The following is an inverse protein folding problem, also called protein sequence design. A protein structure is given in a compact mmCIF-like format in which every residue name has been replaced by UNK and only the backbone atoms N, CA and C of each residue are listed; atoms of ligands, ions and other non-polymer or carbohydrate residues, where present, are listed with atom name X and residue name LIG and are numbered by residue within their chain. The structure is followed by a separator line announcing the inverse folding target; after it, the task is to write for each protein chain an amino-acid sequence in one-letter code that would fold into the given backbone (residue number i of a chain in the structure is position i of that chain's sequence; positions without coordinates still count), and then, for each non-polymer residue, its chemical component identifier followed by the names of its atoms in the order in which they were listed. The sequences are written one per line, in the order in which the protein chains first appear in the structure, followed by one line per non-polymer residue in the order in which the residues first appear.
data_IF_493692134100
#
_entry.id   IF_493692134100
#
_cell.length_a   1.000
_cell.length_b   1.000
_cell.length_c   1.000
_cell.angle_alpha   90.00
_cell.angle_beta   90.00
_cell.angle_gamma   90.00
#
_symmetry.space_group_name_H-M   'P 1'
#
loop_
_entity.id
_entity.type
_entity.pdbx_description
1 polymer ?
#
# COMPACT_ATOMS: atom_id res chain seq x y z
N UNK A 1 16.46 37.61 -3.61
CA UNK A 1 15.68 37.73 -3.95
C UNK A 1 14.37 37.20 -4.04
N UNK A 2 13.52 37.31 -2.99
CA UNK A 2 12.28 36.57 -2.32
C UNK A 2 11.17 36.75 -2.44
N UNK A 3 10.45 36.59 -3.52
CA UNK A 3 8.96 36.72 -3.72
C UNK A 3 7.80 36.05 -2.88
N UNK A 4 7.63 36.70 -1.61
CA UNK A 4 6.45 36.39 -0.94
C UNK A 4 5.22 36.61 -1.87
N UNK A 5 4.20 35.49 -2.02
CA UNK A 5 3.11 35.93 -2.28
C UNK A 5 2.38 35.40 -1.07
N UNK A 6 1.17 36.79 -1.06
CA UNK A 6 0.24 36.37 0.06
C UNK A 6 -0.70 36.55 -0.69
N UNK A 7 -1.69 35.68 -0.67
CA UNK A 7 -3.45 35.37 -1.37
C UNK A 7 -4.24 35.94 0.11
N UNK A 8 -4.97 36.68 0.58
CA UNK A 8 -6.21 36.83 1.56
C UNK A 8 -7.06 37.14 0.60
N UNK A 9 -8.23 36.28 0.17
CA UNK A 9 -9.68 36.77 0.34
C UNK A 9 -10.85 35.92 0.40
N UNK A 10 -11.56 36.62 1.68
CA UNK A 10 -12.87 36.04 1.81
C UNK A 10 -13.99 35.99 0.79
N UNK A 11 -14.82 35.50 0.28
CA UNK A 11 -16.36 35.58 -0.12
C UNK A 11 -16.75 33.76 0.31
N UNK A 12 -17.66 33.74 -0.02
CA UNK A 12 -19.15 34.27 0.67
C UNK A 12 -20.16 33.05 1.20
N UNK A 13 -21.56 33.47 1.61
CA UNK A 13 -22.15 32.34 1.92
C UNK A 13 -23.32 32.55 1.18
N UNK A 14 -23.71 31.13 1.17
CA UNK A 14 -25.27 30.86 0.70
C UNK A 14 -25.42 30.61 -0.66
N UNK A 15 -25.45 29.29 -0.85
CA UNK A 15 -26.98 28.83 -1.89
C UNK A 15 -27.71 27.20 -1.42
N UNK A 16 -28.54 27.20 -0.96
CA UNK A 16 -29.28 25.58 -0.44
C UNK A 16 -30.11 25.28 -1.54
N UNK A 17 -29.81 24.09 -2.34
CA UNK A 17 -30.96 23.81 -3.04
C UNK A 17 -30.43 22.10 -2.63
N UNK A 18 -31.66 21.54 -2.99
CA UNK A 18 -32.55 20.36 -2.58
C UNK A 18 -31.70 19.10 -3.14
N UNK A 19 -32.09 18.21 -1.97
CA UNK A 19 -31.73 16.92 -2.60
C UNK A 19 -32.91 16.30 -2.64
N UNK A 20 -33.08 14.89 -3.95
CA UNK A 20 -33.37 14.56 -4.65
C UNK A 20 -33.68 13.21 -4.19
N UNK A 21 -34.43 12.33 -3.56
CA UNK A 21 -34.72 11.55 -3.00
C UNK A 21 -34.53 10.09 -4.03
N UNK A 22 -33.82 9.14 -4.25
CA UNK A 22 -34.22 8.01 -4.82
C UNK A 22 -35.32 7.42 -4.52
N UNK A 23 -35.52 6.65 -5.71
CA UNK A 23 -36.98 5.83 -5.65
C UNK A 23 -36.80 4.23 -5.36
N UNK A 24 -37.95 4.03 -4.26
CA UNK A 24 -37.97 2.88 -3.76
C UNK A 24 -38.26 2.28 -4.87
N UNK A 25 -37.87 0.92 -4.53
CA UNK A 25 -38.47 -0.73 -5.69
C UNK A 25 -37.74 -1.68 -5.20
N UNK A 26 -38.99 -2.82 -5.59
CA UNK A 26 -37.85 -4.14 -5.10
C UNK A 26 -37.21 -4.89 -5.77
N UNK A 27 -35.57 -5.71 -4.94
CA UNK A 27 -35.42 -6.63 -5.86
C UNK A 27 -35.54 -7.62 -4.71
N UNK A 28 -36.41 -8.53 -4.78
CA UNK A 28 -36.35 -9.73 -4.31
C UNK A 28 -35.29 -10.46 -5.33
N UNK A 29 -34.19 -10.76 -4.61
CA UNK A 29 -33.60 -12.20 -5.50
C UNK A 29 -33.10 -13.33 -4.65
N UNK A 30 -33.60 -14.43 -4.16
CA UNK A 30 -33.90 -15.59 -3.85
C UNK A 30 -32.10 -15.84 -3.24
N UNK A 31 -31.83 -16.00 -1.56
CA UNK A 31 -31.71 -16.82 -1.05
C UNK A 31 -31.12 -18.28 -1.55
N UNK A 32 -29.88 -18.27 -1.75
CA UNK A 32 -28.70 -19.55 -1.38
C UNK A 32 -28.47 -19.16 -0.58
N UNK A 33 -28.86 -19.83 0.40
CA UNK A 33 -27.60 -20.08 1.78
C UNK A 33 -26.49 -20.62 1.19
N UNK A 34 -25.22 -19.97 1.56
CA UNK A 34 -24.14 -20.13 1.46
C UNK A 34 -23.48 -20.93 3.19
N UNK A 35 -23.64 -22.24 3.07
CA UNK A 35 -23.50 -22.88 4.70
C UNK A 35 -22.07 -22.53 4.75
N UNK A 36 -21.72 -21.59 6.01
CA UNK A 36 -20.04 -21.83 5.98
C UNK A 36 -19.61 -22.67 6.54
N UNK A 37 -18.57 -22.85 5.38
CA UNK A 37 -17.58 -24.22 5.45
C UNK A 37 -16.50 -23.96 6.63
N UNK A 38 -16.84 -24.28 7.92
CA UNK A 38 -16.16 -24.51 8.63
C UNK A 38 -15.16 -25.62 9.11
N UNK A 39 -14.23 -25.97 8.96
CA UNK A 39 -13.34 -26.88 8.40
C UNK A 39 -11.80 -25.96 8.20
N UNK A 40 -11.56 -25.16 8.63
CA UNK A 40 -10.33 -24.61 9.34
C UNK A 40 -10.30 -25.60 10.33
N UNK A 41 -9.11 -26.75 9.96
CA UNK A 41 -8.63 -27.78 10.58
C UNK A 41 -7.40 -26.89 11.48
N UNK A 42 -7.56 -27.02 12.99
CA UNK A 42 -6.90 -26.81 13.79
C UNK A 42 -5.17 -26.80 13.64
N UNK A 43 -4.74 -26.36 13.75
CA UNK A 43 -3.08 -26.12 12.96
C UNK A 43 -2.35 -27.16 14.31
N UNK A 44 -1.50 -27.88 13.73
CA UNK A 44 -0.79 -29.22 14.71
C UNK A 44 -0.37 -28.25 15.93
N UNK A 45 0.04 -28.64 17.40
CA UNK A 45 0.06 -28.37 18.31
C UNK A 45 1.73 -28.29 18.05
N UNK A 46 2.63 -27.37 18.37
CA UNK A 46 3.91 -27.37 18.83
C UNK A 46 5.32 -28.33 18.18
N UNK A 47 5.36 -27.30 17.01
CA UNK A 47 6.18 -27.31 16.04
C UNK A 47 6.94 -25.69 16.51
N UNK A 48 7.77 -25.51 16.86
CA UNK A 48 8.80 -24.18 17.45
C UNK A 48 8.90 -23.87 15.98
N UNK A 49 7.76 -22.76 15.71
CA UNK A 49 7.92 -22.28 14.16
C UNK A 49 9.34 -21.62 14.21
N UNK A 50 10.13 -21.67 12.97
CA UNK A 50 11.07 -21.66 12.97
C UNK A 50 11.00 -19.76 12.77
N UNK A 51 12.23 -19.05 13.34
CA UNK A 51 12.00 -17.62 13.76
C UNK A 51 12.48 -17.29 12.14
N UNK A 52 11.50 -16.19 12.22
CA UNK A 52 11.61 -15.44 10.97
C UNK A 52 12.81 -14.63 10.74
N UNK A 53 13.39 -14.99 9.38
CA UNK A 53 14.88 -14.72 9.37
C UNK A 53 13.82 -13.41 8.05
N UNK A 54 14.42 -12.18 8.45
CA UNK A 54 14.35 -10.79 7.17
C UNK A 54 15.53 -10.05 7.36
N UNK A 55 15.78 -9.18 6.20
CA UNK A 55 16.77 -8.12 6.58
C UNK A 55 15.43 -7.07 6.46
N UNK A 56 16.62 -5.74 7.22
CA UNK A 56 16.15 -4.38 7.06
C UNK A 56 15.68 -4.25 5.96
N UNK A 57 13.85 -3.24 6.05
CA UNK A 57 13.30 -2.77 5.05
C UNK A 57 13.84 -1.39 4.26
N UNK A 58 14.25 -1.21 3.20
CA UNK A 58 15.16 -0.54 2.91
C UNK A 58 16.35 -0.65 1.93
N UNK A 59 16.99 -1.61 2.81
CA UNK A 59 18.61 -2.01 2.94
C UNK A 59 18.50 -2.79 1.53
N UNK A 60 17.61 -3.63 0.96
CA UNK A 60 17.56 -4.28 -0.24
C UNK A 60 16.90 -4.05 -1.18
N UNK A 61 16.91 -4.52 -2.47
CA UNK A 61 15.77 -4.48 -3.57
C UNK A 61 14.58 -5.63 -3.09
N UNK A 62 13.11 -4.58 -3.44
CA UNK A 62 11.78 -5.20 -3.62
C UNK A 62 11.98 -6.15 -4.34
N UNK A 63 11.12 -7.69 -4.26
CA UNK A 63 11.45 -8.45 -5.06
C UNK A 63 10.98 -8.46 -6.67
N UNK A 64 11.54 -8.75 -7.65
CA UNK A 64 11.01 -8.53 -9.05
C UNK A 64 11.28 -7.45 -9.58
N UNK A 65 12.48 -6.37 -9.22
CA UNK A 65 12.82 -5.36 -9.26
C UNK A 65 14.31 -5.67 -9.87
N UNK A 66 14.69 -4.49 -11.22
CA UNK A 66 15.88 -4.64 -11.67
C UNK A 66 16.52 -2.68 -11.61
N UNK A 67 17.63 -2.18 -10.66
CA UNK A 67 17.75 -0.85 -10.52
C UNK A 67 18.28 -0.54 -11.86
N UNK A 68 18.00 0.89 -12.37
CA UNK A 68 19.07 1.22 -13.37
C UNK A 68 20.70 1.04 -12.68
N UNK A 69 21.45 0.53 -13.71
CA UNK A 69 23.32 0.93 -13.74
C UNK A 69 23.22 2.32 -13.44
N UNK A 70 24.47 2.96 -12.92
CA UNK A 70 24.72 4.21 -12.96
C UNK A 70 24.78 5.01 -14.07
N UNK A 71 25.08 4.04 -15.33
CA UNK A 71 26.03 4.33 -16.88
C UNK A 71 24.15 4.63 -17.43
N UNK A 72 23.24 3.79 -17.41
CA UNK A 72 21.88 3.71 -17.31
C UNK A 72 20.57 4.84 -17.34
N UNK A 73 21.20 5.57 -16.09
CA UNK A 73 20.87 6.22 -15.41
C UNK A 73 21.16 7.54 -15.82
N UNK A 74 22.34 7.67 -16.37
CA UNK A 74 22.75 8.90 -17.17
C UNK A 74 22.58 8.68 -18.17
N UNK A 75 22.43 7.70 -19.26
CA UNK A 75 21.49 7.62 -20.36
C UNK A 75 20.30 8.26 -19.82
N UNK A 76 19.20 7.90 -19.81
CA UNK A 76 17.96 7.88 -19.48
C UNK A 76 17.57 9.58 -18.77
N UNK A 77 18.84 10.21 -17.96
CA UNK A 77 18.58 11.92 -17.79
C UNK A 77 19.08 12.32 -19.07
N UNK A 78 20.31 11.87 -19.82
CA UNK A 78 20.80 12.62 -20.83
C UNK A 78 19.93 12.89 -22.21
N UNK A 79 19.93 11.21 -22.52
CA UNK A 79 18.94 11.10 -24.16
C UNK A 79 17.21 11.08 -23.99
N UNK A 80 16.89 11.11 -22.83
CA UNK A 80 15.17 10.42 -22.44
C UNK A 80 14.55 11.46 -22.32
N UNK A 81 14.73 12.37 -21.80
CA UNK A 81 13.89 13.88 -21.58
C UNK A 81 12.76 13.85 -22.32
N UNK A 82 12.78 13.95 -23.42
CA UNK A 82 11.79 14.50 -24.48
C UNK A 82 10.67 13.23 -24.53
N UNK A 83 11.25 11.76 -24.46
CA UNK A 83 9.83 10.98 -23.70
C UNK A 83 9.10 11.25 -22.66
N UNK A 84 10.32 11.67 -21.49
CA UNK A 84 9.74 11.85 -19.91
C UNK A 84 8.80 12.53 -20.49
N UNK A 85 8.87 14.00 -20.90
CA UNK A 85 8.17 15.12 -21.15
C UNK A 85 6.80 14.80 -21.85
N UNK A 86 6.76 14.07 -22.85
CA UNK A 86 5.69 13.21 -23.85
C UNK A 86 4.75 12.48 -23.03
N UNK A 87 5.57 11.51 -22.03
CA UNK A 87 4.62 10.70 -20.96
C UNK A 87 3.91 11.19 -19.97
N UNK A 88 5.08 12.12 -19.12
CA UNK A 88 4.43 12.88 -18.03
C UNK A 88 3.19 14.34 -18.97
N UNK A 89 3.39 14.88 -19.96
CA UNK A 89 2.83 16.00 -20.26
C UNK A 89 1.30 15.33 -20.51
N UNK A 90 0.95 14.18 -20.91
CA UNK A 90 -0.41 13.20 -20.83
C UNK A 90 -0.96 12.65 -19.87
N UNK A 91 -0.52 12.94 -18.70
CA UNK A 91 -1.03 13.15 -17.42
C UNK A 91 -2.40 14.29 -17.13
N UNK A 92 -3.48 13.69 -17.04
CA UNK A 92 -4.68 14.62 -16.24
C UNK A 92 -3.75 15.59 -15.56
N UNK A 93 -4.22 16.64 -15.33
CA UNK A 93 -3.58 17.82 -15.03
C UNK A 93 -5.09 18.07 -13.46
N UNK A 94 -5.01 17.10 -12.71
CA UNK A 94 -6.19 17.22 -11.71
C UNK A 94 -5.89 16.28 -10.36
N UNK A 95 -4.85 15.89 -10.00
CA UNK A 95 -4.47 15.17 -8.85
C UNK A 95 -4.16 15.67 -7.52
N UNK A 96 -4.16 15.29 -6.38
CA UNK A 96 -3.85 15.32 -5.31
C UNK A 96 -2.14 15.24 -5.26
N UNK A 97 -1.67 15.63 -4.10
CA UNK A 97 0.23 15.33 -4.74
C UNK A 97 0.30 14.23 -3.20
N UNK A 98 -0.54 13.62 -2.53
CA UNK A 98 -0.56 12.59 -1.90
C UNK A 98 0.34 11.52 -2.36
N UNK A 99 0.97 10.67 -1.40
CA UNK A 99 1.89 9.46 -1.99
C UNK A 99 0.74 8.09 -2.84
N UNK A 100 -0.81 8.29 -2.56
CA UNK A 100 -1.40 7.23 -3.29
C UNK A 100 -1.57 7.86 -4.45
N UNK A 101 -1.34 9.45 -4.98
CA UNK A 101 -1.58 9.74 -6.11
C UNK A 101 -0.45 9.57 -7.26
N UNK A 102 0.80 9.69 -6.55
CA UNK A 102 2.16 9.35 -6.72
C UNK A 102 2.34 7.84 -7.42
N UNK A 103 1.68 6.51 -6.70
CA UNK A 103 1.77 5.28 -7.60
C UNK A 103 0.46 5.41 -8.28
N UNK A 104 -1.00 5.79 -8.15
CA UNK A 104 -1.75 5.72 -9.35
C UNK A 104 -1.20 6.61 -10.58
N UNK A 105 -0.16 7.54 -10.26
CA UNK A 105 0.38 8.40 -11.71
C UNK A 105 1.64 7.21 -12.22
N UNK A 106 2.82 6.54 -11.30
CA UNK A 106 3.54 6.02 -11.94
C UNK A 106 3.15 4.57 -12.77
N UNK A 107 1.91 4.25 -12.36
CA UNK A 107 0.98 3.08 -13.00
C UNK A 107 0.56 3.58 -14.14
N UNK A 108 -0.19 4.92 -14.31
CA UNK A 108 -0.55 5.28 -15.76
C UNK A 108 0.50 5.66 -16.56
N UNK A 109 1.48 5.80 -15.78
CA UNK A 109 3.44 6.33 -16.70
C UNK A 109 3.18 4.49 -17.44
N UNK A 110 3.15 3.50 -16.63
CA UNK A 110 3.56 1.86 -17.58
C UNK A 110 2.63 2.03 -18.44
N UNK A 111 1.27 2.39 -18.20
CA UNK A 111 -0.20 1.75 -19.16
C UNK A 111 0.90 3.29 -20.72
N UNK A 112 1.09 4.13 -20.22
CA UNK A 112 1.26 5.07 -21.81
C UNK A 112 2.95 4.75 -22.16
N UNK A 113 3.86 4.33 -21.60
CA UNK A 113 4.91 3.24 -22.12
C UNK A 113 4.60 1.32 -22.63
N UNK A 114 3.35 1.27 -22.79
CA UNK A 114 3.25 0.21 -23.62
C UNK A 114 3.08 0.36 -24.68
N UNK A 115 2.59 1.78 -24.87
CA UNK A 115 2.29 1.92 -26.44
C UNK A 115 2.89 3.62 -26.57
N UNK A 116 4.28 3.81 -26.48
CA UNK A 116 4.99 4.85 -26.65
C UNK A 116 4.89 6.20 -27.65
N UNK A 117 4.97 7.29 -27.16
CA UNK A 117 4.58 8.42 -28.13
C UNK A 117 5.47 8.07 -29.14
N UNK A 118 5.45 8.08 -30.64
CA UNK A 118 6.69 8.33 -31.69
C UNK A 118 7.09 9.94 -31.23
N UNK A 119 8.74 9.74 -31.34
CA UNK A 119 9.34 10.77 -31.73
C UNK A 119 10.44 10.77 -32.29
N UNK A 120 10.88 11.76 -33.03
CA UNK A 120 11.88 11.93 -33.67
C UNK A 120 13.11 12.23 -33.25
N UNK A 121 14.52 11.81 -33.78
CA UNK A 121 15.25 12.40 -32.78
C UNK A 121 15.98 11.30 -31.27
N UNK A 122 15.07 10.58 -30.94
CA UNK A 122 15.57 9.67 -30.21
C UNK A 122 15.18 8.06 -30.36
N UNK A 123 16.39 7.08 -29.14
CA UNK A 123 15.70 6.10 -28.99
C UNK A 123 14.20 5.60 -28.36
N UNK A 124 12.73 5.57 -29.01
CA UNK A 124 11.90 5.33 -28.31
C UNK A 124 11.95 4.72 -27.48
N UNK A 125 12.77 3.23 -28.34
CA UNK A 125 12.28 1.78 -27.90
C UNK A 125 13.53 1.85 -26.17
N UNK A 126 14.62 2.04 -26.78
CA UNK A 126 15.92 2.34 -25.74
C UNK A 126 15.32 3.04 -24.19
N UNK A 127 14.69 4.00 -24.38
CA UNK A 127 14.70 5.07 -23.72
C UNK A 127 13.05 4.73 -23.08
N UNK A 128 11.99 4.26 -23.76
CA UNK A 128 10.45 3.95 -22.64
C UNK A 128 11.30 2.67 -22.36
N UNK A 129 12.04 1.66 -22.27
CA UNK A 129 12.85 0.29 -21.77
C UNK A 129 13.45 0.71 -20.58
N UNK A 130 14.25 2.01 -20.31
CA UNK A 130 14.92 2.36 -19.46
C UNK A 130 13.75 3.01 -18.18
N UNK A 131 13.06 4.10 -18.92
CA UNK A 131 11.65 4.29 -18.11
C UNK A 131 11.19 3.44 -17.67
N UNK A 132 10.21 2.69 -18.09
CA UNK A 132 9.91 1.43 -17.44
C UNK A 132 10.79 0.66 -16.09
N UNK A 133 11.84 0.19 -16.57
CA UNK A 133 12.54 0.07 -15.45
C UNK A 133 12.80 0.69 -14.37
N UNK A 134 12.84 1.83 -14.28
CA UNK A 134 13.29 3.08 -13.48
C UNK A 134 11.80 2.94 -12.70
N UNK A 135 10.45 3.44 -13.48
CA UNK A 135 8.92 2.96 -12.88
C UNK A 135 8.64 2.03 -12.19
N UNK A 136 8.84 1.20 -12.74
CA UNK A 136 8.97 -0.21 -11.92
C UNK A 136 9.79 0.12 -10.01
N UNK A 137 11.06 0.33 -10.17
CA UNK A 137 11.64 0.37 -9.08
C UNK A 137 11.13 1.51 -8.52
N UNK A 138 10.71 2.34 -8.60
CA UNK A 138 9.76 3.52 -7.70
C UNK A 138 8.64 3.19 -7.42
N UNK A 139 7.92 2.69 -7.72
CA UNK A 139 6.32 1.48 -7.89
C UNK A 139 6.81 0.75 -6.04
N UNK A 140 7.06 -0.36 -6.82
CA UNK A 140 7.68 -1.10 -5.94
C UNK A 140 7.92 -1.07 -4.23
N UNK A 141 8.89 -0.09 -3.98
CA UNK A 141 9.38 0.87 -3.34
C UNK A 141 8.65 1.45 -2.69
N UNK A 142 7.71 2.48 -2.82
CA UNK A 142 6.57 3.08 -2.86
C UNK A 142 5.52 2.36 -2.01
N UNK A 143 5.04 1.21 -2.69
CA UNK A 143 4.11 0.34 -2.30
C UNK A 143 4.74 -0.42 -1.00
N UNK A 144 5.75 -0.86 -0.90
CA UNK A 144 6.76 -1.27 0.06
C UNK A 144 6.78 -0.19 1.07
N UNK A 145 7.09 1.41 1.06
CA UNK A 145 7.06 2.03 1.97
C UNK A 145 5.47 2.44 2.41
N UNK A 146 4.80 2.53 1.97
CA UNK A 146 3.19 2.79 2.26
C UNK A 146 2.72 1.14 3.63
N UNK A 147 3.25 0.35 2.62
CA UNK A 147 2.89 -0.69 3.71
C UNK A 147 3.74 -0.86 5.18
N UNK A 148 5.12 -0.42 4.79
CA UNK A 148 6.03 0.15 6.38
C UNK A 148 5.23 0.85 7.00
N UNK A 149 5.03 2.10 6.27
CA UNK A 149 3.88 3.17 7.11
C UNK A 149 2.58 2.70 8.30
N UNK A 150 2.12 1.79 7.40
CA UNK A 150 0.62 0.89 8.07
C UNK A 150 1.06 -0.06 9.19
N UNK A 151 2.55 -0.56 8.81
CA UNK A 151 2.79 -1.41 10.10
C UNK A 151 3.23 -0.06 11.55
N UNK A 152 4.02 1.15 11.38
CA UNK A 152 4.12 1.73 12.22
C UNK A 152 3.00 2.35 13.11
N UNK A 153 1.83 2.74 11.78
CA UNK A 153 0.97 3.27 12.39
C UNK A 153 -0.33 2.21 13.85
N UNK A 154 0.57 0.92 12.92
CA UNK A 154 0.20 -0.21 14.01
C UNK A 154 0.51 -0.04 15.48
N UNK A 155 1.78 -0.33 15.11
CA UNK A 155 2.26 -0.09 16.43
C UNK A 155 2.53 0.69 17.44
N UNK A 156 2.67 2.06 16.55
CA UNK A 156 2.42 3.04 17.63
C UNK A 156 1.09 2.83 18.33
N UNK A 157 -0.18 2.41 18.05
CA UNK A 157 -1.18 2.42 18.34
C UNK A 157 -1.55 1.29 19.45
N UNK A 158 -0.83 0.57 19.42
CA UNK A 158 -0.56 -0.62 20.08
C UNK A 158 0.46 -0.39 21.67
N UNK A 159 2.06 0.96 21.28
CA UNK A 159 2.58 0.91 22.29
C UNK A 159 1.60 2.27 23.00
N UNK A 160 0.51 2.77 22.58
CA UNK A 160 -0.39 4.12 23.56
C UNK A 160 -1.08 3.36 24.09
N UNK A 161 -1.63 1.95 23.64
CA UNK A 161 -2.46 1.11 24.35
C UNK A 161 -1.81 0.82 25.81
N UNK A 162 -0.47 -0.14 25.56
CA UNK A 162 0.34 -0.61 27.02
C UNK A 162 0.88 0.20 27.47
N UNK A 163 1.12 1.15 27.03
CA UNK A 163 1.51 2.78 27.94
C UNK A 163 0.11 2.98 29.31
N UNK A 164 -1.02 3.36 28.38
CA UNK A 164 -2.16 3.22 28.75
C UNK A 164 -2.65 1.85 30.30
N UNK A 165 -1.89 0.91 30.05
CA UNK A 165 -2.32 0.06 31.27
C UNK A 165 -3.16 -0.64 30.56
N UNK A 166 -3.54 -0.16 29.00
CA UNK A 166 -4.74 -1.57 28.59
C UNK A 166 -4.33 -3.03 28.35
N UNK A 167 -5.44 -3.86 28.77
CA UNK A 167 -5.49 -5.28 28.17
C UNK A 167 -4.72 -5.04 26.71
N UNK A 168 -3.68 -6.51 26.85
CA UNK A 168 -3.55 -6.26 25.40
C UNK A 168 -4.47 -6.73 24.18
N UNK A 169 -4.63 -6.45 22.70
CA UNK A 169 -5.30 -6.89 21.80
C UNK A 169 -5.29 -8.15 21.66
N UNK A 170 -6.34 -8.85 21.11
CA UNK A 170 -6.54 -10.11 20.15
C UNK A 170 -5.67 -9.84 18.95
N UNK A 171 -5.58 -10.79 18.38
CA UNK A 171 -5.43 -11.10 16.97
C UNK A 171 -5.90 -10.58 16.24
N UNK A 172 -6.08 -9.68 15.02
CA UNK A 172 -6.69 -9.06 13.80
C UNK A 172 -6.34 -9.80 12.83
N UNK A 173 -7.12 -9.98 11.68
CA UNK A 173 -7.11 -11.65 10.69
C UNK A 173 -6.95 -10.24 9.53
N UNK A 174 -6.57 -10.72 8.57
CA UNK A 174 -5.88 -10.01 7.42
C UNK A 174 -7.10 -9.35 6.60
N UNK A 175 -6.28 -8.34 6.24
CA UNK A 175 -7.48 -7.31 5.96
C UNK A 175 -6.82 -6.69 4.47
N UNK A 176 -6.95 -6.88 2.82
CA UNK A 176 -7.97 -8.13 2.56
C UNK A 176 -7.75 -9.20 3.25
N UNK A 177 -8.38 -10.54 3.17
CA UNK A 177 -8.65 -11.70 3.64
C UNK A 177 -7.92 -12.35 3.01
N UNK A 178 -7.55 -11.87 1.21
CA UNK A 178 -6.93 -12.44 0.49
C UNK A 178 -5.80 -11.44 0.18
N UNK A 179 -4.53 -12.10 -0.46
CA UNK A 179 -3.69 -11.24 -0.86
C UNK A 179 -3.60 -11.07 -2.08
N UNK A 180 -4.15 -11.93 -2.66
CA UNK A 180 -4.32 -12.02 -4.52
C UNK A 180 -5.25 -10.52 -4.95
N UNK A 181 -5.93 -10.17 -3.71
CA UNK A 181 -6.82 -8.82 -4.32
C UNK A 181 -6.10 -7.68 -4.53
N UNK A 182 -5.54 -7.52 -3.44
CA UNK A 182 -4.32 -6.48 -3.86
C UNK A 182 -3.25 -6.55 -5.86
N UNK A 183 -3.44 -7.62 -5.64
CA UNK A 183 -2.31 -7.86 -7.25
C UNK A 183 -3.20 -7.50 -8.47
N UNK A 184 -4.53 -7.39 -8.24
CA UNK A 184 -5.49 -7.00 -8.83
C UNK A 184 -5.09 -5.67 -9.47
N UNK A 185 -5.21 -5.16 -8.18
CA UNK A 185 -4.96 -3.30 -8.57
C UNK A 185 -5.45 -2.87 -6.76
N UNK A 186 -5.63 -1.57 -6.14
CA UNK A 186 -5.55 -1.09 -4.77
C UNK A 186 -7.12 -1.60 -4.35
N UNK A 187 -7.25 -2.06 -3.27
CA UNK A 187 -8.28 -2.46 -2.41
C UNK A 187 -8.63 -1.34 -1.75
N UNK A 188 -9.98 -1.26 -2.03
CA UNK A 188 -10.62 -0.28 -0.90
C UNK A 188 -11.34 -1.22 0.09
N UNK A 189 -11.03 -0.76 1.21
CA UNK A 189 -11.50 -0.70 2.75
C UNK A 189 -12.50 -0.62 3.33
N UNK A 190 -13.22 -1.69 3.78
CA UNK A 190 -15.07 -1.48 3.88
C UNK A 190 -14.97 -1.62 5.27
N UNK A 191 -15.55 -0.35 6.45
CA UNK A 191 -16.09 -0.62 7.68
C UNK A 191 -15.91 -2.02 8.01
N UNK A 192 -16.73 -2.96 7.46
CA UNK A 192 -16.34 -4.56 8.28
C UNK A 192 -15.09 -5.32 8.22
N UNK A 193 -14.31 -4.45 7.88
CA UNK A 193 -13.17 -5.20 7.45
C UNK A 193 -12.33 -4.82 8.59
N UNK A 194 -12.46 -3.78 9.67
CA UNK A 194 -12.06 -3.37 10.72
C UNK A 194 -12.84 -3.88 11.67
N UNK A 195 -14.22 -4.51 11.80
CA UNK A 195 -15.30 -4.88 12.73
C UNK A 195 -14.34 -5.85 13.85
N UNK A 196 -13.75 -6.69 13.67
CA UNK A 196 -12.93 -7.78 14.22
C UNK A 196 -12.07 -7.30 15.50
N UNK A 197 -12.62 -7.63 16.86
CA UNK A 197 -11.88 -7.46 17.90
C UNK A 197 -10.58 -6.41 17.72
N UNK A 198 -9.62 -7.84 17.19
CA UNK A 198 -8.36 -7.46 16.69
C UNK A 198 -8.06 -5.86 16.48
N UNK A 199 -8.71 -5.68 15.29
CA UNK A 199 -8.88 -4.31 14.57
C UNK A 199 -9.12 -2.93 15.66
N UNK A 200 -9.99 -3.12 16.19
CA UNK A 200 -10.70 -2.21 16.87
C UNK A 200 -9.93 -1.89 18.00
N UNK A 201 -9.86 -2.69 18.88
CA UNK A 201 -8.66 -2.69 19.68
C UNK A 201 -7.45 -2.21 19.17
N UNK A 202 -6.63 -2.18 18.26
CA UNK A 202 -5.49 -1.88 18.00
C UNK A 202 -5.31 -0.47 17.03
N UNK A 203 -7.09 0.40 17.40
CA UNK A 203 -7.35 1.63 16.29
C UNK A 203 -6.57 1.49 15.11
N UNK A 204 -6.82 0.46 14.20
CA UNK A 204 -6.24 0.95 13.01
C UNK A 204 -7.58 0.97 11.68
N UNK A 205 -7.95 1.62 11.23
CA UNK A 205 -8.91 2.07 10.34
C UNK A 205 -8.91 2.64 9.31
N UNK A 206 -8.41 2.56 8.54
CA UNK A 206 -7.84 3.37 7.14
C UNK A 206 -8.74 3.53 6.08
N UNK A 207 -10.34 3.88 6.48
CA UNK A 207 -11.04 3.73 5.30
C UNK A 207 -10.92 5.14 4.55
N UNK A 208 -11.27 4.83 2.96
CA UNK A 208 -11.31 5.56 2.43
C UNK A 208 -10.10 6.25 1.51
N UNK A 209 -8.78 5.27 2.38
CA UNK A 209 -7.39 5.18 1.22
C UNK A 209 -7.60 4.00 0.68
N UNK A 210 -6.88 3.79 -1.07
CA UNK A 210 -6.46 2.67 -1.63
C UNK A 210 -4.89 1.92 -1.01
N UNK A 211 -5.62 0.69 -1.17
CA UNK A 211 -4.17 -0.77 -0.67
C UNK A 211 -3.83 -0.81 -1.19
N UNK A 212 -2.60 -1.19 -0.99
CA UNK A 212 -1.93 -1.75 -2.06
C UNK A 212 -1.07 -3.14 -1.21
N UNK A 213 -1.50 -3.27 -0.19
CA UNK A 213 -1.07 -4.38 0.64
C UNK A 213 -2.25 -4.97 1.49
N UNK A 214 -2.13 -6.48 1.92
CA UNK A 214 -2.60 -7.24 2.86
C UNK A 214 -1.95 -7.00 4.36
N UNK A 215 -2.51 -6.26 5.56
CA UNK A 215 -2.12 -5.73 6.62
C UNK A 215 -2.68 -7.39 7.45
N UNK A 216 -2.19 -7.55 8.99
CA UNK A 216 -2.29 -8.47 9.80
C UNK A 216 -1.70 -8.79 11.16
N UNK A 217 -2.13 -8.44 12.06
CA UNK A 217 -1.82 -8.55 13.55
C UNK A 217 -2.11 -10.07 14.22
N UNK A 218 -1.04 -10.38 13.83
CA UNK A 218 -0.52 -12.30 15.11
C UNK A 218 0.16 -11.76 16.10
N UNK A 219 -1.22 -12.70 16.92
CA UNK A 219 -0.17 -13.29 18.39
C UNK A 219 0.23 -14.43 18.55
N UNK A 220 1.73 -14.47 18.75
CA UNK A 220 2.56 -15.24 19.60
C UNK A 220 3.16 -15.61 20.64
N UNK A 221 2.31 -15.99 21.32
CA UNK A 221 2.70 -16.05 22.79
C UNK A 221 2.41 -14.86 23.90
N UNK A 222 3.70 -13.85 23.87
CA UNK A 222 3.84 -12.57 24.78
C UNK A 222 4.32 -11.61 23.72
N UNK A 223 4.23 -11.91 22.31
CA UNK A 223 4.29 -10.80 21.17
C UNK A 223 3.55 -11.30 20.24
N UNK A 224 3.15 -9.44 19.76
CA UNK A 224 2.55 -9.53 18.19
C UNK A 224 3.57 -9.42 17.31
N UNK A 225 3.10 -9.86 16.28
CA UNK A 225 3.74 -9.82 15.03
C UNK A 225 2.71 -8.90 14.20
N UNK A 226 3.19 -8.35 13.73
CA UNK A 226 2.50 -7.29 12.46
C UNK A 226 2.92 -7.51 11.12
N UNK A 227 2.27 -7.37 10.33
CA UNK A 227 2.05 -8.24 8.87
C UNK A 227 1.83 -7.61 7.72
N UNK A 228 2.63 -7.01 6.89
CA UNK A 228 2.45 -6.34 5.40
C UNK A 228 2.66 -7.24 4.24
N UNK A 229 2.17 -7.51 3.73
CA UNK A 229 1.95 -8.76 2.50
C UNK A 229 1.47 -7.72 1.10
N UNK A 230 2.78 -7.80 -0.07
CA UNK A 230 2.34 -6.97 -0.69
C UNK A 230 2.82 -7.69 -2.46
N UNK A 231 2.40 -7.23 -3.19
CA UNK A 231 2.86 -7.53 -5.22
C UNK A 231 3.95 -6.22 -5.10
N UNK A 232 5.28 -5.84 -4.78
CA UNK A 232 6.00 -4.44 -5.18
C UNK A 232 5.92 -4.03 -6.86
N UNK A 233 5.79 -5.15 -7.76
CA UNK A 233 5.38 -5.45 -8.83
C UNK A 233 4.08 -6.04 -9.22
N UNK A 234 3.58 -5.63 -10.13
CA UNK A 234 1.88 -6.42 -10.83
C UNK A 234 2.44 -7.93 -11.45
N UNK A 235 2.07 -9.22 -11.34
CA UNK A 235 2.83 -10.45 -11.37
C UNK A 235 3.89 -11.01 -11.02
N UNK A 236 4.45 -9.96 -10.31
CA UNK A 236 6.09 -10.34 -9.40
C UNK A 236 5.50 -10.82 -8.13
N UNK A 237 6.73 -11.80 -7.32
CA UNK A 237 6.36 -12.50 -6.29
C UNK A 237 5.71 -11.52 -4.95
N UNK A 238 4.98 -12.30 -4.14
CA UNK A 238 4.73 -11.48 -3.17
C UNK A 238 6.26 -11.06 -2.18
N UNK A 239 5.80 -9.85 -1.40
CA UNK A 239 7.15 -9.18 -0.48
C UNK A 239 6.36 -9.12 0.72
N UNK A 240 6.74 -9.79 2.02
CA UNK A 240 6.14 -9.84 3.50
C UNK A 240 7.05 -8.89 4.47
N UNK A 241 6.54 -7.92 4.67
CA UNK A 241 7.29 -6.81 5.59
C UNK A 241 6.52 -7.21 6.89
N UNK A 242 7.37 -7.43 7.89
CA UNK A 242 7.31 -7.61 9.28
C UNK A 242 7.52 -6.74 10.10
N UNK A 243 7.02 -6.95 11.60
CA UNK A 243 7.70 -6.67 12.71
C UNK A 243 6.64 -7.14 14.14
N UNK A 244 8.28 -7.65 14.81
CA UNK A 244 8.00 -8.22 15.95
C UNK A 244 8.25 -7.16 17.50
N UNK A 245 7.31 -7.57 18.22
CA UNK A 245 7.46 -6.85 19.52
C UNK A 245 6.75 -7.56 20.63
N UNK A 246 7.57 -7.25 21.92
CA UNK A 246 6.61 -8.12 22.80
C UNK A 246 4.92 -6.75 23.37
N UNK A 247 4.35 -7.70 23.70
CA UNK A 247 2.91 -7.39 24.00
C UNK A 247 3.09 -6.23 25.15
N UNK A 248 4.08 -6.21 25.69
CA UNK A 248 4.37 -5.43 26.97
C UNK A 248 5.66 -4.87 26.36
N UNK A 249 5.72 -3.49 26.85
CA UNK A 249 6.86 -2.65 26.70
C UNK A 249 6.54 -2.57 24.84
N UNK A 250 6.10 -1.88 24.17
CA UNK A 250 5.98 -2.30 22.37
C UNK A 250 6.63 -1.21 22.24
N UNK A 251 8.10 -1.44 21.19
CA UNK A 251 8.92 -0.13 20.88
C UNK A 251 8.25 -0.01 19.50
N UNK A 252 7.86 1.03 19.48
CA UNK A 252 7.99 1.65 17.97
C UNK A 252 9.06 1.67 17.27
N UNK A 253 10.25 1.96 17.81
CA UNK A 253 11.29 1.73 17.25
C UNK A 253 11.83 0.42 16.59
N UNK A 254 10.89 -0.45 16.90
CA UNK A 254 11.55 -1.74 16.21
C UNK A 254 11.76 -1.94 14.72
N UNK A 255 12.87 -2.66 14.03
CA UNK A 255 12.97 -2.37 12.78
C UNK A 255 12.15 -3.32 11.98
N UNK A 256 11.76 -2.68 11.13
CA UNK A 256 10.93 -3.62 10.27
C UNK A 256 11.22 -4.37 9.57
N UNK A 257 11.44 -5.63 9.20
CA UNK A 257 11.97 -6.33 8.17
C UNK A 257 11.53 -7.08 7.09
N UNK A 258 11.69 -7.34 6.07
CA UNK A 258 11.17 -7.93 5.17
C UNK A 258 11.93 -9.38 5.34
N UNK A 259 10.97 -10.38 4.73
CA UNK A 259 11.17 -11.89 5.11
C UNK A 259 11.62 -12.30 3.88
N UNK A 260 12.79 -13.02 3.87
CA UNK A 260 13.96 -13.85 2.86
C UNK A 260 13.31 -15.34 3.45
N UNK A 261 13.30 -15.76 2.47
CA UNK A 261 13.03 -17.33 2.25
C UNK A 261 14.35 -18.48 2.55
#
# INVERSE_FOLDING_TARGET
MTRIWRFALLFGLGCSSAEPEPPAGPLDLDTRSAVPSQNVAKPPPDVPEKPWRGEPFGDSLPPGVKRLSEEEGNELVAKCKPLEAAVFGRRPRGGSTSDAASIGVAEGVLEVLADPPPLQGIDVKRCASLLERDVKDFLARAREARAAQALRTVLLALSDRDKAGSAPCPAAPPVPADVTTVAAGPYESKPRDFEPEGWRCAKYNPLGAPQHFQIEVARRGDSYRVVARLYPVKGGPISELYVETPVKGVDVATPILRRVE
#
